data_IF_615614610247
#
_entry.id   IF_615614610247
#
_cell.length_a   1.000
_cell.length_b   1.000
_cell.length_c   1.000
_cell.angle_alpha   90.00
_cell.angle_beta   90.00
_cell.angle_gamma   90.00
#
_symmetry.space_group_name_H-M   'P 1'
#
loop_
_entity.id
_entity.type
_entity.pdbx_description
1 polymer ?
#
# COMPACT_ATOMS: atom_id res chain seq x y z
N UNK A 1 54.52 -10.77 -14.25
CA UNK A 1 54.70 -9.55 -15.05
C UNK A 1 53.63 -9.32 -16.25
N UNK A 2 52.60 -8.70 -16.26
CA UNK A 2 51.60 -8.16 -17.13
C UNK A 2 50.35 -7.99 -16.81
N UNK A 3 49.55 -6.63 -16.43
CA UNK A 3 48.35 -6.49 -15.90
C UNK A 3 47.41 -6.00 -17.20
N UNK A 4 46.25 -6.20 -17.58
CA UNK A 4 45.37 -5.32 -17.63
C UNK A 4 43.72 -5.97 -17.80
N UNK A 5 43.12 -5.19 -17.08
CA UNK A 5 41.22 -4.54 -17.45
C UNK A 5 40.26 -5.39 -18.43
N UNK A 6 39.21 -4.90 -18.29
CA UNK A 6 38.21 -4.80 -17.67
C UNK A 6 36.90 -5.39 -18.51
N UNK A 7 35.77 -4.93 -18.23
CA UNK A 7 34.43 -4.78 -18.90
C UNK A 7 33.85 -5.95 -18.66
N UNK A 8 32.67 -6.35 -17.61
CA UNK A 8 31.23 -5.66 -17.67
C UNK A 8 30.14 -6.53 -18.67
N UNK A 9 28.96 -6.59 -18.71
CA UNK A 9 27.61 -6.75 -18.84
C UNK A 9 27.18 -8.01 -20.53
N UNK A 10 26.23 -8.71 -19.81
CA UNK A 10 24.70 -9.26 -20.40
C UNK A 10 24.57 -10.51 -21.25
N UNK A 11 23.27 -10.75 -20.82
CA UNK A 11 22.21 -11.24 -21.75
C UNK A 11 22.10 -12.92 -21.93
N UNK A 12 20.95 -13.84 -20.76
CA UNK A 12 19.75 -13.57 -21.16
C UNK A 12 19.56 -15.58 -21.95
N UNK A 13 19.12 -16.01 -20.85
CA UNK A 13 18.23 -17.21 -21.67
C UNK A 13 17.10 -17.80 -20.80
N UNK A 14 15.83 -17.64 -21.58
CA UNK A 14 14.85 -18.18 -21.26
C UNK A 14 13.67 -19.16 -19.73
N UNK A 15 12.86 -18.18 -19.34
CA UNK A 15 11.76 -19.41 -18.82
C UNK A 15 11.28 -20.48 -19.38
N UNK A 16 10.96 -21.38 -19.01
CA UNK A 16 9.45 -22.45 -19.38
C UNK A 16 9.32 -23.05 -17.73
N UNK A 17 8.00 -23.49 -18.04
CA UNK A 17 6.89 -24.72 -17.20
C UNK A 17 5.83 -23.38 -17.01
N UNK A 18 4.40 -23.45 -17.27
CA UNK A 18 3.61 -24.77 -17.73
C UNK A 18 2.60 -24.79 -16.26
N UNK A 19 1.67 -24.10 -16.55
CA UNK A 19 0.43 -24.31 -16.09
C UNK A 19 -0.30 -26.05 -16.66
N UNK A 20 0.01 -26.78 -15.77
CA UNK A 20 -0.67 -28.14 -15.55
C UNK A 20 -0.62 -28.58 -14.66
N UNK A 21 -1.53 -29.00 -13.28
CA UNK A 21 -1.87 -29.80 -12.37
C UNK A 21 -3.31 -30.55 -12.54
N UNK A 22 -3.75 -31.49 -12.24
CA UNK A 22 -4.72 -32.55 -12.61
C UNK A 22 -5.71 -32.17 -11.64
N UNK A 23 -7.21 -31.52 -12.10
CA UNK A 23 -8.44 -32.26 -11.29
C UNK A 23 -8.67 -30.97 -10.17
N UNK A 24 -9.24 -30.22 -10.91
CA UNK A 24 -10.54 -29.55 -10.49
C UNK A 24 -11.21 -27.77 -11.00
N UNK A 25 -11.72 -28.06 -11.91
CA UNK A 25 -11.99 -27.04 -12.46
C UNK A 25 -12.23 -25.42 -11.52
N UNK A 26 -11.78 -24.26 -12.11
CA UNK A 26 -11.26 -22.67 -11.84
C UNK A 26 -11.60 -22.27 -12.61
N UNK A 27 -12.22 -21.47 -13.43
CA UNK A 27 -12.04 -21.15 -15.24
C UNK A 27 -11.08 -19.66 -14.95
N UNK A 28 -10.36 -19.70 -16.03
CA UNK A 28 -9.84 -18.28 -16.72
C UNK A 28 -8.98 -17.49 -15.70
N UNK A 29 -7.49 -17.12 -15.46
CA UNK A 29 -6.72 -16.44 -16.09
C UNK A 29 -6.03 -16.64 -17.29
N UNK A 30 -6.71 -15.19 -18.06
CA UNK A 30 -6.09 -15.20 -19.22
C UNK A 30 -4.60 -14.34 -18.99
N UNK A 31 -3.94 -14.59 -20.04
CA UNK A 31 -2.07 -14.10 -20.04
C UNK A 31 -2.47 -13.96 -21.30
N UNK A 32 -2.32 -12.36 -22.27
CA UNK A 32 -2.01 -12.49 -23.27
C UNK A 32 -0.43 -12.92 -24.13
N UNK A 33 -0.79 -13.70 -24.85
CA UNK A 33 0.21 -13.85 -25.31
C UNK A 33 0.57 -13.31 -26.76
N UNK A 34 1.20 -12.14 -26.94
CA UNK A 34 1.68 -11.87 -28.35
C UNK A 34 3.45 -10.83 -28.18
N UNK A 35 4.10 -11.25 -29.48
CA UNK A 35 5.31 -10.24 -29.17
C UNK A 35 6.64 -11.17 -28.84
N UNK A 36 7.57 -11.62 -29.85
CA UNK A 36 8.47 -11.81 -30.26
C UNK A 36 8.78 -10.93 -31.59
N UNK A 37 9.26 -9.85 -31.59
CA UNK A 37 10.20 -9.39 -32.59
C UNK A 37 10.32 -8.24 -32.65
N UNK A 38 12.08 -7.76 -32.62
CA UNK A 38 12.03 -5.80 -33.32
C UNK A 38 12.79 -5.07 -32.43
N UNK A 39 13.97 -5.16 -32.43
CA UNK A 39 14.60 -3.46 -31.77
C UNK A 39 15.51 -3.24 -32.34
N UNK A 40 15.93 -1.82 -33.11
CA UNK A 40 17.05 -1.61 -33.09
C UNK A 40 16.91 -0.26 -32.52
N UNK A 41 18.26 0.07 -32.19
CA UNK A 41 18.68 1.57 -31.31
C UNK A 41 18.37 2.81 -31.84
N UNK A 42 18.30 4.04 -30.86
CA UNK A 42 19.04 5.21 -31.20
C UNK A 42 19.90 6.11 -30.30
N UNK A 43 20.72 6.45 -30.45
CA UNK A 43 21.52 6.88 -29.36
C UNK A 43 21.10 8.25 -28.90
N UNK A 44 21.33 8.47 -27.65
CA UNK A 44 21.67 9.94 -27.11
C UNK A 44 21.11 10.85 -26.08
N UNK A 45 22.02 11.37 -25.43
CA UNK A 45 21.83 12.48 -24.34
C UNK A 45 21.40 12.46 -22.94
N UNK A 46 21.97 12.31 -22.15
CA UNK A 46 21.67 12.85 -20.64
C UNK A 46 20.89 13.49 -19.99
N UNK A 47 19.76 12.98 -19.02
CA UNK A 47 19.08 13.69 -18.28
C UNK A 47 19.13 12.37 -17.05
N UNK A 48 19.18 12.92 -16.19
CA UNK A 48 18.81 12.00 -14.96
C UNK A 48 17.14 11.55 -14.77
N UNK A 49 17.00 10.89 -15.36
CA UNK A 49 15.46 10.16 -15.78
C UNK A 49 14.99 9.46 -14.31
N UNK A 50 13.76 9.76 -14.01
CA UNK A 50 13.35 8.87 -13.12
C UNK A 50 13.19 7.69 -13.38
N UNK A 51 13.06 6.79 -12.43
CA UNK A 51 13.55 5.06 -12.39
C UNK A 51 11.73 5.15 -13.28
N UNK A 52 10.91 6.19 -13.28
CA UNK A 52 9.80 5.98 -14.18
C UNK A 52 10.05 6.27 -15.74
N UNK A 53 10.60 7.10 -15.82
CA UNK A 53 11.01 7.53 -17.31
C UNK A 53 11.76 6.67 -18.04
N UNK A 54 12.84 6.05 -17.38
CA UNK A 54 13.61 5.03 -17.39
C UNK A 54 12.71 3.74 -17.95
N UNK A 55 11.77 3.21 -17.73
CA UNK A 55 10.60 2.37 -18.18
C UNK A 55 10.36 3.00 -19.08
N UNK A 56 9.46 4.01 -19.68
CA UNK A 56 9.13 4.45 -20.95
C UNK A 56 10.09 4.02 -21.90
N UNK A 57 10.96 4.51 -21.67
CA UNK A 57 12.22 4.56 -23.27
C UNK A 57 12.69 3.39 -23.25
N UNK A 58 12.51 2.65 -22.89
CA UNK A 58 13.01 0.46 -23.00
C UNK A 58 12.09 -0.19 -23.38
N UNK A 59 10.99 0.01 -23.44
CA UNK A 59 10.11 -1.01 -23.23
C UNK A 59 8.81 -0.53 -24.64
N UNK A 60 9.10 -0.35 -25.62
CA UNK A 60 8.12 0.51 -26.56
C UNK A 60 6.72 -0.66 -26.74
N UNK A 61 5.61 0.43 -26.29
CA UNK A 61 4.10 -0.41 -25.64
C UNK A 61 3.48 -0.71 -26.64
N UNK A 62 2.87 -2.41 -26.22
CA UNK A 62 1.65 -2.64 -26.84
C UNK A 62 0.57 -2.88 -25.08
N UNK A 63 0.51 -1.91 -24.53
CA UNK A 63 -0.41 -1.74 -22.99
C UNK A 63 -1.52 -1.30 -23.31
N UNK A 64 -2.53 -1.68 -22.50
CA UNK A 64 -3.76 -0.81 -22.67
C UNK A 64 -3.47 0.62 -21.36
N UNK A 65 -3.54 1.20 -22.45
CA UNK A 65 -2.94 2.61 -21.76
C UNK A 65 -4.29 3.54 -20.66
N UNK A 66 -5.66 2.46 -20.94
CA UNK A 66 -6.56 2.93 -19.90
C UNK A 66 -6.48 2.58 -18.31
N UNK A 67 -6.37 3.56 -17.46
CA UNK A 67 -6.16 3.75 -16.00
C UNK A 67 -7.83 2.93 -15.52
N UNK A 68 -7.55 2.55 -14.30
CA UNK A 68 -8.65 1.44 -14.05
C UNK A 68 -8.70 2.51 -12.65
N UNK A 69 -8.38 3.66 -12.08
CA UNK A 69 -8.53 4.62 -11.56
C UNK A 69 -10.10 5.22 -11.27
N UNK A 70 -11.21 4.92 -12.52
CA UNK A 70 -11.80 5.90 -13.03
C UNK A 70 -13.07 5.11 -12.22
N UNK A 71 -13.10 4.18 -11.22
CA UNK A 71 -13.84 3.35 -10.34
C UNK A 71 -13.84 4.16 -8.93
N UNK A 72 -13.48 5.34 -8.99
CA UNK A 72 -13.54 5.92 -7.90
C UNK A 72 -13.96 8.08 -8.57
N UNK A 73 -14.19 8.86 -8.13
CA UNK A 73 -14.22 10.05 -9.15
C UNK A 73 -12.99 10.55 -8.35
N UNK A 74 -12.01 11.12 -9.25
CA UNK A 74 -11.07 12.05 -8.36
C UNK A 74 -11.52 13.34 -7.64
N UNK A 75 -11.71 13.74 -6.72
CA UNK A 75 -12.62 14.31 -5.56
C UNK A 75 -12.26 15.73 -5.98
N UNK A 76 -13.84 16.69 -6.22
CA UNK A 76 -13.62 17.73 -6.42
C UNK A 76 -13.06 18.81 -5.82
N UNK A 77 -12.42 19.84 -5.67
CA UNK A 77 -11.81 20.50 -4.22
C UNK A 77 -12.81 20.80 -3.66
N UNK A 78 -12.66 20.41 -2.29
CA UNK A 78 -13.32 20.54 -0.98
C UNK A 78 -13.01 21.91 -0.64
N UNK A 79 -14.60 22.67 -0.20
CA UNK A 79 -14.21 24.04 -0.42
C UNK A 79 -13.74 24.34 1.00
N UNK A 80 -14.27 24.03 2.23
CA UNK A 80 -13.53 23.89 3.50
C UNK A 80 -12.50 23.44 3.39
N UNK A 81 -11.29 24.16 3.97
CA UNK A 81 -10.05 23.54 4.43
C UNK A 81 -8.78 24.15 5.40
N UNK A 82 -8.34 23.85 6.54
CA UNK A 82 -7.74 23.93 7.48
C UNK A 82 -6.04 23.73 7.42
N UNK A 83 -5.48 24.06 8.17
CA UNK A 83 -3.80 23.13 8.60
C UNK A 83 -4.45 23.07 9.97
N UNK A 84 -3.19 22.01 9.92
CA UNK A 84 -3.24 21.23 10.94
C UNK A 84 -2.76 22.29 12.13
N UNK A 85 -1.51 23.15 11.49
CA UNK A 85 -0.98 24.09 12.13
C UNK A 85 -2.13 25.15 13.25
N UNK A 86 -3.78 24.90 12.44
CA UNK A 86 -4.59 26.05 13.10
C UNK A 86 -5.02 25.56 14.33
N UNK A 87 -4.67 24.22 14.60
CA UNK A 87 -4.97 23.37 15.68
C UNK A 87 -3.80 23.61 16.89
N UNK A 88 -2.08 24.25 16.67
CA UNK A 88 -1.57 23.88 17.61
C UNK A 88 -0.57 23.04 17.60
N UNK A 89 -0.85 22.08 16.31
CA UNK A 89 0.10 21.37 16.08
C UNK A 89 1.69 22.48 15.53
N UNK A 90 2.65 21.32 16.05
CA UNK A 90 4.00 21.69 15.83
C UNK A 90 4.95 20.92 14.88
N UNK A 91 5.73 21.05 13.81
CA UNK A 91 6.29 20.11 13.08
C UNK A 91 7.48 20.09 13.10
N UNK A 92 7.93 20.36 14.44
CA UNK A 92 9.32 19.88 14.35
C UNK A 92 9.80 18.41 14.85
N UNK A 93 8.90 17.15 14.99
CA UNK A 93 9.01 15.93 14.82
C UNK A 93 9.74 15.03 15.82
N UNK A 94 9.25 15.77 17.16
CA UNK A 94 9.21 15.78 18.82
C UNK A 94 7.98 16.27 19.56
N UNK A 95 7.02 17.21 18.72
CA UNK A 95 5.80 17.41 19.77
C UNK A 95 4.96 16.61 19.28
N UNK A 96 4.50 16.02 20.14
CA UNK A 96 3.39 14.70 20.17
C UNK A 96 1.72 16.01 19.48
N UNK A 97 1.47 15.74 18.49
CA UNK A 97 0.45 16.59 17.81
C UNK A 97 -0.58 15.89 17.29
N UNK A 98 -1.10 14.01 18.03
CA UNK A 98 -2.45 13.54 18.36
C UNK A 98 -3.32 14.42 18.49
N UNK A 99 -3.71 15.41 19.72
CA UNK A 99 -4.53 16.13 19.74
C UNK A 99 -4.55 17.46 18.92
N UNK A 100 -3.75 17.77 18.21
CA UNK A 100 -4.04 18.52 17.43
C UNK A 100 -4.85 17.55 15.98
N UNK A 101 -4.53 16.72 15.71
CA UNK A 101 -5.29 15.91 14.65
C UNK A 101 -6.66 15.88 15.08
N UNK A 102 -6.94 15.20 15.94
CA UNK A 102 -8.04 15.06 16.50
C UNK A 102 -9.16 15.99 16.28
N UNK A 103 -8.73 17.34 17.62
CA UNK A 103 -9.47 18.85 17.17
C UNK A 103 -9.92 19.42 16.11
N UNK A 104 -8.54 18.79 14.58
CA UNK A 104 -8.91 19.35 13.40
C UNK A 104 -10.12 18.61 12.77
N UNK A 105 -10.32 17.32 12.97
CA UNK A 105 -10.44 16.31 12.30
C UNK A 105 -12.08 16.59 13.02
N UNK A 106 -12.25 16.65 14.61
CA UNK A 106 -13.49 17.43 15.07
C UNK A 106 -14.37 18.79 14.62
N UNK A 107 -13.58 19.68 14.28
CA UNK A 107 -13.63 20.87 13.67
C UNK A 107 -13.88 20.65 12.17
N UNK A 108 -13.66 19.96 11.45
CA UNK A 108 -14.33 19.33 10.36
C UNK A 108 -15.03 18.63 9.77
N UNK A 109 -15.51 17.51 10.71
CA UNK A 109 -16.69 17.01 10.63
C UNK A 109 -17.80 17.76 11.08
N UNK A 110 -17.64 18.43 11.78
CA UNK A 110 -19.02 19.81 12.84
C UNK A 110 -19.23 20.70 11.54
N UNK A 111 -18.07 21.43 10.83
CA UNK A 111 -18.56 22.60 9.85
C UNK A 111 -18.30 21.84 8.20
N UNK A 112 -17.97 20.96 7.60
CA UNK A 112 -17.89 20.31 6.11
C UNK A 112 -19.27 20.15 6.09
N UNK A 113 -19.76 20.59 4.89
CA UNK A 113 -21.36 20.54 3.94
C UNK A 113 -20.91 19.37 3.48
N UNK A 114 -21.96 19.09 2.50
CA UNK A 114 -22.49 17.84 2.13
C UNK A 114 -20.78 17.54 0.81
N UNK A 115 -20.14 18.55 0.59
CA UNK A 115 -19.22 18.65 -0.39
C UNK A 115 -17.67 18.03 0.33
N UNK A 116 -18.09 17.85 2.15
CA UNK A 116 -16.71 17.33 2.52
C UNK A 116 -15.57 18.67 2.80
N UNK A 117 -14.22 18.12 3.22
CA UNK A 117 -13.10 19.29 3.65
C UNK A 117 -11.98 18.84 3.69
N UNK A 118 -11.01 19.55 3.69
CA UNK A 118 -9.43 19.30 3.65
C UNK A 118 -8.67 19.59 4.52
N UNK A 119 -7.80 18.56 5.63
CA UNK A 119 -7.09 18.45 5.93
C UNK A 119 -6.19 18.80 5.38
N UNK A 120 -5.00 19.60 5.47
CA UNK A 120 -3.37 20.30 4.97
C UNK A 120 -2.42 20.19 6.29
N UNK A 121 -1.42 19.58 5.75
CA UNK A 121 -0.68 19.06 6.56
C UNK A 121 0.70 19.21 5.58
N UNK A 122 1.44 20.92 6.03
CA UNK A 122 2.10 21.33 4.99
C UNK A 122 3.88 21.18 5.61
N UNK A 123 4.61 21.31 5.20
CA UNK A 123 6.26 21.24 5.34
C UNK A 123 6.53 21.04 6.65
N UNK A 124 6.95 20.21 6.90
CA UNK A 124 7.37 19.74 8.37
C UNK A 124 7.45 18.48 8.85
N UNK A 125 8.04 17.87 10.36
CA UNK A 125 7.87 16.63 10.71
C UNK A 125 7.08 16.63 12.20
N UNK A 126 5.88 15.66 11.90
CA UNK A 126 4.58 16.01 12.19
C UNK A 126 4.53 14.72 13.14
N UNK A 127 5.07 13.96 14.36
CA UNK A 127 4.71 13.50 15.38
C UNK A 127 3.74 13.43 15.94
N UNK A 128 3.00 12.03 15.71
CA UNK A 128 1.45 11.74 16.44
C UNK A 128 1.17 10.02 16.59
N UNK A 129 0.31 9.82 17.44
CA UNK A 129 -0.37 8.51 17.63
C UNK A 129 -0.91 8.13 16.55
N UNK A 130 -1.80 8.10 16.82
CA UNK A 130 -3.08 7.09 15.95
C UNK A 130 -4.11 8.61 15.32
N UNK A 131 -4.35 8.60 14.30
CA UNK A 131 -5.13 9.55 13.69
C UNK A 131 -6.40 9.12 12.95
N UNK A 132 -7.81 8.82 13.63
CA UNK A 132 -9.04 8.11 12.67
C UNK A 132 -9.51 9.06 12.59
N UNK A 133 -9.34 8.91 11.02
CA UNK A 133 -10.37 9.92 9.70
C UNK A 133 -11.71 10.05 10.06
N UNK A 134 -12.38 10.83 8.94
CA UNK A 134 -13.59 11.19 8.73
C UNK A 134 -14.20 10.70 7.51
N UNK A 135 -15.66 10.35 7.04
CA UNK A 135 -16.13 10.97 5.57
C UNK A 135 -15.86 12.16 5.18
N UNK A 136 -15.78 11.81 3.91
CA UNK A 136 -15.81 13.34 2.74
C UNK A 136 -14.60 14.18 3.35
N UNK A 137 -13.37 13.18 3.40
CA UNK A 137 -12.04 14.10 4.41
C UNK A 137 -11.28 13.50 2.83
N UNK A 138 -10.63 15.06 2.60
CA UNK A 138 -9.26 14.97 1.51
C UNK A 138 -7.79 15.31 3.15
N UNK A 139 -7.21 14.47 3.47
CA UNK A 139 -6.18 14.40 3.88
C UNK A 139 -5.24 15.27 3.14
N UNK A 140 -4.36 16.18 3.01
CA UNK A 140 -3.31 16.53 1.53
C UNK A 140 -2.21 16.84 2.45
N UNK A 141 -1.09 16.21 1.95
CA UNK A 141 0.23 16.18 2.18
C UNK A 141 0.98 17.03 1.41
N UNK A 142 1.42 18.48 1.71
CA UNK A 142 2.41 19.07 0.83
C UNK A 142 3.96 18.64 1.03
N UNK A 143 4.62 19.15 -0.17
CA UNK A 143 5.95 18.51 -0.55
C UNK A 143 6.84 18.91 0.83
N UNK A 144 7.47 18.29 1.00
CA UNK A 144 7.95 18.18 2.32
C UNK A 144 7.26 17.67 3.64
N UNK A 145 6.26 17.57 3.87
CA UNK A 145 5.04 17.16 5.04
C UNK A 145 5.96 15.51 4.99
N UNK A 146 5.98 15.35 6.55
CA UNK A 146 6.13 14.15 6.91
C UNK A 146 5.73 13.86 8.35
N UNK A 147 4.64 12.85 8.21
CA UNK A 147 4.20 12.32 9.47
C UNK A 147 4.65 11.35 9.95
N UNK A 148 4.71 11.57 11.01
CA UNK A 148 5.62 10.61 12.21
C UNK A 148 4.80 9.78 13.03
N UNK A 149 4.96 8.44 12.85
CA UNK A 149 4.21 7.73 14.05
C UNK A 149 4.47 7.12 14.97
N UNK A 150 4.39 7.60 16.89
CA UNK A 150 5.08 7.47 17.92
C UNK A 150 5.90 6.65 17.84
N UNK A 151 6.95 6.25 18.30
CA UNK A 151 7.22 5.34 19.02
C UNK A 151 6.63 4.42 20.77
N UNK A 152 5.71 5.30 21.01
CA UNK A 152 5.43 4.58 21.94
C UNK A 152 3.71 3.84 21.46
N UNK A 153 4.04 2.65 21.89
CA UNK A 153 2.67 1.69 22.12
C UNK A 153 1.58 2.35 22.48
N UNK A 154 1.73 3.03 23.61
CA UNK A 154 0.38 3.64 24.05
C UNK A 154 -0.33 4.86 23.37
N UNK A 155 0.56 5.57 22.42
CA UNK A 155 -0.12 6.47 21.51
C UNK A 155 -1.55 5.67 20.53
N UNK A 156 -1.24 4.37 20.91
CA UNK A 156 -2.48 3.49 19.27
C UNK A 156 -3.01 2.74 20.51
N UNK A 157 -4.63 3.63 20.27
CA UNK A 157 -5.44 2.55 21.39
C UNK A 157 -5.37 0.57 20.28
N UNK A 158 -6.14 0.30 21.86
CA UNK A 158 -6.22 -1.30 21.61
C UNK A 158 -7.49 -1.33 20.90
N UNK A 159 -8.04 -1.93 19.70
CA UNK A 159 -9.00 -2.34 19.14
C UNK A 159 -9.27 -3.75 19.32
N UNK A 160 -10.35 -4.48 18.42
CA UNK A 160 -10.42 -5.40 18.84
C UNK A 160 -9.92 -6.21 17.43
N UNK A 161 -9.09 -7.39 17.37
CA UNK A 161 -9.25 -8.40 16.13
C UNK A 161 -10.36 -7.84 14.88
N UNK A 162 -10.06 -8.11 14.12
CA UNK A 162 -10.73 -8.45 12.90
C UNK A 162 -11.89 -9.69 12.49
N UNK A 163 -12.94 -9.15 12.37
CA UNK A 163 -14.15 -10.47 12.62
C UNK A 163 -13.48 -11.77 11.56
N UNK A 164 -12.67 -11.79 10.53
CA UNK A 164 -12.66 -13.09 9.24
C UNK A 164 -11.49 -13.08 10.42
N UNK A 165 -10.72 -12.90 10.63
CA UNK A 165 -9.61 -13.33 11.43
C UNK A 165 -9.51 -14.06 13.04
N UNK A 166 -10.56 -13.85 13.70
CA UNK A 166 -10.97 -14.31 14.74
C UNK A 166 -10.18 -13.79 15.67
N UNK A 167 -9.02 -15.26 16.18
CA UNK A 167 -8.54 -15.21 17.29
C UNK A 167 -6.79 -14.39 17.37
N UNK A 168 -7.39 -13.35 15.69
CA UNK A 168 -6.14 -12.26 15.41
C UNK A 168 -4.52 -13.09 14.43
N UNK A 169 -3.80 -12.23 13.95
CA UNK A 169 -3.11 -12.59 13.44
C UNK A 169 -1.76 -13.26 13.74
N UNK A 170 -0.88 -11.90 14.42
CA UNK A 170 0.14 -12.58 14.54
C UNK A 170 0.39 -12.86 16.15
N UNK A 171 -0.58 -11.85 16.85
CA UNK A 171 -0.91 -12.21 18.35
C UNK A 171 -2.44 -12.64 18.71
N UNK A 172 -2.72 -14.03 19.63
CA UNK A 172 -4.06 -13.96 20.19
C UNK A 172 -4.73 -12.56 20.47
N UNK A 173 -6.19 -12.50 19.81
CA UNK A 173 -7.06 -11.47 20.29
C UNK A 173 -6.63 -9.96 19.82
N UNK A 174 -6.45 -8.46 20.40
CA UNK A 174 -6.67 -7.29 20.27
C UNK A 174 -5.47 -6.94 19.55
N UNK A 175 -5.64 -5.92 19.02
CA UNK A 175 -4.66 -5.45 18.32
C UNK A 175 -4.21 -3.73 18.58
N UNK A 176 -3.09 -3.24 18.21
CA UNK A 176 -3.06 -1.83 17.89
C UNK A 176 -3.50 -1.01 17.02
N UNK A 177 -4.30 -0.04 17.09
CA UNK A 177 -4.83 0.70 15.85
C UNK A 177 -3.82 1.03 14.88
N UNK A 178 -4.01 1.42 13.59
CA UNK A 178 -3.15 1.68 12.86
C UNK A 178 -2.72 3.57 13.35
N UNK A 179 -1.48 3.67 12.21
CA UNK A 179 -0.91 5.31 12.36
C UNK A 179 -2.14 6.21 11.62
N UNK A 180 -2.65 5.93 10.47
CA UNK A 180 -3.98 5.96 9.96
C UNK A 180 -4.93 5.25 9.92
N UNK A 181 -6.05 5.33 10.59
CA UNK A 181 -7.11 4.05 10.79
C UNK A 181 -8.27 4.82 10.50
N UNK A 182 -9.43 4.34 10.11
CA UNK A 182 -11.08 4.64 9.81
C UNK A 182 -11.98 3.71 9.59
N UNK A 183 -13.33 3.65 10.38
CA UNK A 183 -14.36 2.53 10.24
C UNK A 183 -15.32 3.10 9.47
N UNK A 184 -15.66 2.40 8.26
CA UNK A 184 -17.27 3.08 7.86
C UNK A 184 -17.54 3.88 7.32
N UNK A 185 -16.15 4.37 6.55
CA UNK A 185 -15.91 5.75 5.72
C UNK A 185 -16.52 5.89 4.58
N UNK A 186 -16.99 7.00 4.24
CA UNK A 186 -16.99 6.96 2.53
C UNK A 186 -16.18 8.14 1.82
N UNK A 187 -16.03 8.54 0.89
CA UNK A 187 -15.77 9.81 0.01
C UNK A 187 -14.14 9.87 0.76
N UNK A 188 -13.42 9.08 0.90
CA UNK A 188 -12.23 9.35 1.87
C UNK A 188 -10.90 9.93 0.29
N UNK A 189 -9.70 10.69 0.54
CA UNK A 189 -9.01 11.35 -0.19
C UNK A 189 -7.89 11.54 0.77
N UNK A 190 -6.43 10.26 0.37
CA UNK A 190 -5.54 10.45 1.30
C UNK A 190 -4.54 10.99 0.15
N UNK A 191 -4.17 11.94 -0.14
CA UNK A 191 -2.97 12.33 -0.86
C UNK A 191 -2.04 13.62 -0.80
N UNK A 192 -1.35 14.07 -1.63
CA UNK A 192 -0.42 15.18 -1.49
C UNK A 192 0.56 15.45 -2.75
N UNK A 193 1.44 16.49 -2.13
CA UNK A 193 2.83 16.50 -3.50
C UNK A 193 4.02 15.53 -3.04
N UNK A 194 3.63 14.46 -2.95
CA UNK A 194 4.97 13.55 -2.31
C UNK A 194 5.13 13.72 -0.86
N UNK A 195 4.26 14.57 -0.31
CA UNK A 195 4.47 13.52 1.23
C UNK A 195 4.85 12.62 1.81
N UNK A 196 5.32 12.49 3.12
CA UNK A 196 5.42 11.13 3.91
C UNK A 196 4.82 10.95 4.58
N UNK A 197 4.16 9.28 5.30
CA UNK A 197 3.94 8.58 5.90
C UNK A 197 4.52 7.65 6.57
N UNK A 198 5.71 8.19 7.72
CA UNK A 198 6.58 7.28 8.68
C UNK A 198 6.18 6.75 9.30
N UNK A 199 5.87 5.52 9.64
CA UNK A 199 5.53 4.26 10.87
C UNK A 199 6.43 4.56 11.70
N UNK A 200 7.55 4.28 11.43
CA UNK A 200 9.02 4.62 12.84
C UNK A 200 9.05 2.75 13.20
N UNK A 201 8.83 2.13 12.08
CA UNK A 201 8.30 0.85 12.88
C UNK A 201 9.76 0.28 13.28
N UNK A 202 10.42 0.38 13.46
CA UNK A 202 11.65 -0.02 14.28
C UNK A 202 11.47 -0.59 15.36
N UNK A 203 11.12 0.24 16.24
CA UNK A 203 10.49 -0.53 17.76
C UNK A 203 9.41 -1.71 17.67
N UNK A 204 8.78 -1.74 16.99
CA UNK A 204 7.98 -2.53 16.57
C UNK A 204 8.62 -3.79 16.08
N UNK A 205 9.12 -3.69 15.17
CA UNK A 205 10.13 -5.22 14.40
C UNK A 205 11.19 -5.57 15.83
N UNK A 206 11.86 -4.66 16.49
CA UNK A 206 12.46 -4.77 17.89
C UNK A 206 11.11 -5.76 18.69
N UNK A 207 9.89 -5.35 19.18
CA UNK A 207 9.68 -5.74 20.23
C UNK A 207 9.02 -7.03 19.57
N UNK A 208 8.18 -7.25 18.34
CA UNK A 208 8.25 -8.66 17.85
C UNK A 208 9.00 -9.67 17.82
N UNK A 209 10.66 -9.21 17.79
CA UNK A 209 11.43 -10.48 17.35
C UNK A 209 11.75 -10.67 18.65
N UNK A 210 11.57 -9.66 19.38
CA UNK A 210 11.93 -10.43 21.09
C UNK A 210 10.59 -11.00 21.88
N UNK A 211 9.09 -10.70 20.77
CA UNK A 211 7.90 -11.27 21.59
C UNK A 211 7.80 -10.51 23.12
N UNK A 212 8.06 -9.36 22.66
CA UNK A 212 7.62 -8.49 24.12
C UNK A 212 6.51 -7.94 24.00
N UNK A 213 5.79 -7.86 22.47
CA UNK A 213 4.30 -7.40 22.67
C UNK A 213 3.09 -7.85 23.21
N UNK A 214 2.39 -7.39 24.04
CA UNK A 214 0.82 -7.69 24.62
C UNK A 214 -0.19 -8.03 23.31
N UNK A 215 0.20 -7.35 22.43
CA UNK A 215 -1.27 -7.21 21.23
C UNK A 215 -0.61 -7.21 19.93
N UNK A 216 -1.24 -7.43 18.47
CA UNK A 216 -1.03 -7.42 17.31
C UNK A 216 -0.56 -6.06 16.87
N UNK A 217 0.85 -5.91 15.95
CA UNK A 217 1.56 -4.63 15.64
C UNK A 217 0.45 -3.99 14.93
N UNK A 218 0.45 -2.63 15.29
CA UNK A 218 0.06 -1.45 13.97
C UNK A 218 0.00 -1.57 12.85
N UNK A 219 -0.38 -1.03 11.82
CA UNK A 219 -0.40 -0.69 10.55
C UNK A 219 0.26 0.91 10.14
N UNK A 220 0.43 0.76 8.96
CA UNK A 220 0.74 2.31 8.37
C UNK A 220 -0.65 3.07 8.06
N UNK A 221 -1.37 2.29 7.47
CA UNK A 221 -2.89 2.64 6.77
C UNK A 221 -3.47 1.35 7.07
N UNK A 222 -4.86 1.70 7.79
CA UNK A 222 -5.90 0.53 7.77
C UNK A 222 -7.65 1.46 7.63
N UNK A 223 -7.92 0.90 6.42
CA UNK A 223 -9.84 1.00 6.24
C UNK A 223 -9.83 0.21 6.65
N UNK A 224 -11.27 0.57 7.75
CA UNK A 224 -12.36 -0.82 7.65
C UNK A 224 -13.94 -0.58 7.38
N UNK A 225 -14.30 -1.40 6.20
CA UNK A 225 -15.77 -1.13 5.92
C UNK A 225 -15.98 -0.07 5.26
N UNK A 226 -15.09 0.53 4.44
CA UNK A 226 -15.25 2.13 3.61
C UNK A 226 -15.09 1.98 2.38
N UNK A 227 -16.17 3.03 1.91
CA UNK A 227 -16.68 3.06 0.14
C UNK A 227 -15.71 4.12 -0.35
N UNK A 228 -15.55 4.08 -1.34
CA UNK A 228 -15.23 5.04 -2.37
C UNK A 228 -13.97 5.89 -1.91
N UNK A 229 -12.44 5.24 -1.98
CA UNK A 229 -11.41 5.69 -0.95
C UNK A 229 -10.42 5.95 -2.70
N UNK A 230 -10.02 7.36 -2.86
CA UNK A 230 -8.59 7.39 -3.53
C UNK A 230 -7.34 7.88 -2.04
N UNK A 231 -6.13 6.89 -2.89
CA UNK A 231 -4.97 6.81 -1.76
C UNK A 231 -3.76 7.69 -3.01
N UNK A 232 -3.33 8.37 -3.69
CA UNK A 232 -1.92 8.57 -4.53
C UNK A 232 -1.59 10.11 -4.26
N UNK A 233 -0.05 9.97 -4.87
CA UNK A 233 0.87 10.86 -4.40
C UNK A 233 1.43 10.83 -3.59
N UNK A 234 1.99 9.80 -3.41
CA UNK A 234 2.40 9.96 -1.60
C UNK A 234 3.68 8.60 -1.50
N UNK A 235 4.55 8.94 -0.30
CA UNK A 235 5.27 7.91 0.06
C UNK A 235 4.61 7.31 1.31
N UNK A 236 4.83 5.90 1.68
CA UNK A 236 5.07 5.41 2.55
C UNK A 236 6.32 4.70 3.17
N UNK A 237 6.62 4.71 4.19
CA UNK A 237 7.44 3.93 4.84
C UNK A 237 7.64 3.20 6.38
N UNK A 238 8.71 2.33 6.46
CA UNK A 238 9.32 1.85 7.82
C UNK A 238 7.86 1.61 8.76
N UNK A 239 6.90 0.94 8.17
CA UNK A 239 5.44 0.32 8.60
C UNK A 239 5.87 -0.35 9.93
N UNK A 240 5.20 -0.20 11.14
CA UNK A 240 5.53 -1.74 12.15
C UNK A 240 5.36 -3.05 11.39
N UNK A 241 4.30 -2.83 10.69
CA UNK A 241 4.14 -4.84 10.09
C UNK A 241 3.20 -4.02 8.85
N UNK A 242 1.91 -4.83 8.00
CA UNK A 242 1.26 -4.06 6.72
C UNK A 242 1.38 -2.98 6.43
N UNK A 243 1.14 -2.54 5.50
CA UNK A 243 1.63 -1.09 5.06
C UNK A 243 0.19 -0.09 4.71
N UNK A 244 -0.55 -0.67 4.16
CA UNK A 244 -1.70 -0.23 3.74
C UNK A 244 -2.32 -1.38 3.05
N UNK A 245 -4.01 -1.32 4.59
CA UNK A 245 -4.62 -2.37 4.56
C UNK A 245 -6.19 -1.68 4.35
N UNK A 246 -6.98 -1.92 3.13
CA UNK A 246 -8.09 -1.69 2.74
C UNK A 246 -8.67 -3.53 3.53
N UNK A 247 -9.84 -3.09 4.25
CA UNK A 247 -9.91 -3.76 4.88
C UNK A 247 -11.99 -4.28 4.36
N UNK A 248 -12.63 -5.28 4.04
CA UNK A 248 -13.73 -4.77 3.77
C UNK A 248 -14.05 -3.62 2.80
N UNK A 249 -13.49 -3.45 2.42
CA UNK A 249 -13.49 -1.64 1.21
C UNK A 249 -14.44 -1.98 0.22
N UNK A 250 -15.12 -0.99 -0.38
CA UNK A 250 -15.46 -0.96 -1.87
C UNK A 250 -15.06 0.08 -2.54
N UNK A 251 -14.93 -0.15 -3.87
CA UNK A 251 -14.11 1.01 -4.88
C UNK A 251 -12.88 1.73 -3.64
N UNK A 252 -11.66 1.07 -4.65
CA UNK A 252 -10.45 1.46 -3.75
C UNK A 252 -9.54 1.79 -4.69
N UNK A 253 -9.25 3.09 -5.12
CA UNK A 253 -7.80 3.55 -6.24
C UNK A 253 -6.89 3.55 -5.15
N UNK A 254 -5.70 2.79 -5.49
CA UNK A 254 -4.52 3.33 -4.69
C UNK A 254 -3.88 3.79 -6.17
N UNK A 255 -2.86 4.66 -6.02
CA UNK A 255 -2.18 5.20 -7.32
C UNK A 255 -0.91 5.77 -7.08
N UNK A 256 0.25 5.84 -7.93
CA UNK A 256 1.12 6.83 -7.80
C UNK A 256 1.93 7.02 -6.40
N UNK A 257 2.03 5.50 -5.49
CA UNK A 257 2.46 5.70 -4.70
C UNK A 257 3.37 5.19 -4.60
N UNK A 258 4.90 5.35 -3.77
CA UNK A 258 6.06 5.03 -3.22
C UNK A 258 6.37 4.28 -1.65
N UNK A 259 6.27 2.94 -1.60
CA UNK A 259 6.28 1.90 -0.66
C UNK A 259 7.51 1.90 -0.06
N UNK A 260 7.72 2.24 1.11
CA UNK A 260 9.49 1.89 1.09
C UNK A 260 10.07 1.27 2.52
N UNK A 261 9.35 -0.45 3.30
CA UNK A 261 9.67 -0.74 3.94
C UNK A 261 11.35 -1.72 4.18
N UNK A 262 12.29 -1.63 4.99
CA UNK A 262 13.56 -2.48 5.07
C UNK A 262 13.17 -3.71 4.62
N UNK A 263 14.10 -4.91 4.47
CA UNK A 263 13.83 -5.79 3.03
C UNK A 263 14.06 -6.98 5.04
N UNK A 264 14.46 -6.45 5.46
CA UNK A 264 14.93 -7.50 7.11
C UNK A 264 13.92 -6.97 7.74
N UNK A 265 12.48 -6.11 7.54
CA UNK A 265 11.77 -6.02 8.46
C UNK A 265 10.35 -6.51 8.33
N UNK A 266 10.03 -7.07 9.16
CA UNK A 266 8.64 -8.52 9.39
C UNK A 266 7.61 -7.92 9.08
N UNK A 267 7.33 -9.23 8.15
CA UNK A 267 5.46 -8.72 7.65
C UNK A 267 4.97 -7.75 7.37
N UNK A 268 5.54 -6.55 5.98
CA UNK A 268 5.77 -5.65 6.29
C UNK A 268 4.97 -5.21 4.74
N UNK A 269 4.71 -6.44 4.05
CA UNK A 269 3.97 -6.18 3.61
C UNK A 269 3.10 -4.64 2.69
N UNK A 270 3.22 -4.33 1.24
CA UNK A 270 2.98 -3.35 0.68
C UNK A 270 1.80 -2.68 0.46
N UNK A 271 1.12 -3.42 -0.19
CA UNK A 271 -0.49 -3.55 -0.06
C UNK A 271 -1.10 -4.87 -0.11
N UNK A 272 -2.44 -4.69 1.13
CA UNK A 272 -3.09 -6.01 1.08
C UNK A 272 -4.61 -5.68 1.02
N UNK A 273 -5.11 -5.76 -0.38
CA UNK A 273 -6.81 -5.66 -0.65
C UNK A 273 -7.30 -7.37 0.01
N UNK A 274 -7.90 -6.91 1.25
CA UNK A 274 -8.73 -7.78 2.30
C UNK A 274 -10.27 -7.78 2.18
N UNK A 275 -10.59 -8.94 1.51
CA UNK A 275 -12.02 -8.73 1.62
C UNK A 275 -12.15 -7.69 1.20
N UNK A 276 -11.75 -6.93 0.07
CA UNK A 276 -12.03 -6.12 -1.02
C UNK A 276 -12.54 -6.22 -2.06
N UNK A 277 -13.51 -5.10 -2.43
CA UNK A 277 -14.11 -4.85 -3.72
C UNK A 277 -14.07 -3.84 -4.64
N UNK A 278 -13.59 -3.88 -5.91
CA UNK A 278 -13.92 -2.98 -7.51
C UNK A 278 -12.36 -1.86 -6.81
N UNK A 279 -11.46 -2.80 -6.60
CA UNK A 279 -9.98 -2.35 -6.03
C UNK A 279 -9.04 -2.19 -7.44
N UNK A 280 -8.46 -1.04 -7.20
CA UNK A 280 -7.80 -0.66 -8.53
C UNK A 280 -6.08 -0.33 -8.02
N UNK A 281 -5.23 -0.68 -8.49
CA UNK A 281 -3.60 -0.54 -7.95
C UNK A 281 -2.97 0.01 -9.00
N UNK A 282 -2.26 0.83 -9.61
CA UNK A 282 -1.42 1.19 -10.30
C UNK A 282 -0.49 2.30 -10.04
N UNK A 283 0.44 2.28 -10.73
CA UNK A 283 1.86 3.00 -11.10
C UNK A 283 2.21 3.70 -9.43
N UNK A 284 2.30 2.39 -9.11
CA UNK A 284 3.16 2.26 -7.67
C UNK A 284 4.76 1.54 -7.43
N UNK A 285 5.68 2.02 -7.08
CA UNK A 285 7.09 1.54 -6.51
C UNK A 285 6.80 1.06 -4.91
N UNK A 286 7.34 -0.13 -5.07
CA UNK A 286 7.04 -1.13 -3.59
C UNK A 286 8.17 -1.70 -3.67
N UNK A 287 9.21 -1.33 -2.83
CA UNK A 287 10.25 -1.99 -2.29
C UNK A 287 10.34 -2.35 -0.70
N UNK A 288 9.74 -3.46 -0.45
CA UNK A 288 9.82 -3.94 0.97
C UNK A 288 10.09 -5.26 1.38
N UNK A 289 9.78 -5.49 2.74
CA UNK A 289 10.30 -6.67 3.72
C UNK A 289 9.60 -7.71 3.75
N UNK A 290 8.28 -7.90 3.21
CA UNK A 290 7.25 -9.13 2.73
C UNK A 290 6.92 -8.87 0.97
N UNK A 291 5.86 -9.65 1.20
CA UNK A 291 5.18 -9.64 -0.41
C UNK A 291 4.71 -7.79 -1.08
N UNK A 292 5.08 -7.55 -1.92
CA UNK A 292 4.67 -6.29 -2.62
C UNK A 292 3.43 -5.72 -2.47
N UNK A 293 2.45 -7.05 -2.80
CA UNK A 293 1.19 -6.87 -2.67
C UNK A 293 0.31 -8.08 -2.33
N UNK A 294 -0.76 -8.61 -1.63
CA UNK A 294 -0.88 -9.37 -0.82
C UNK A 294 -2.79 -9.30 -0.80
N UNK A 295 -3.07 -10.01 -1.52
CA UNK A 295 -4.67 -10.37 -1.77
C UNK A 295 -5.40 -11.40 -0.88
N UNK A 296 -6.20 -10.44 0.03
CA UNK A 296 -6.41 -11.30 1.26
C UNK A 296 -7.75 -11.03 1.51
N UNK A 297 -8.58 -12.30 2.18
CA UNK A 297 -9.82 -12.43 2.18
C UNK A 297 -9.96 -13.47 3.74
N UNK A 298 -9.48 -12.22 4.67
CA UNK A 298 -9.73 -13.40 5.81
C UNK A 298 -9.17 -14.89 6.37
N UNK A 299 -9.35 -15.48 7.12
CA UNK A 299 -8.10 -16.96 7.80
C UNK A 299 -9.17 -17.49 8.35
N UNK A 300 -8.50 -18.94 8.40
CA UNK A 300 -9.22 -20.26 8.34
C UNK A 300 -11.01 -20.22 8.57
N UNK A 301 -11.34 -21.02 9.92
CA UNK A 301 -12.83 -20.85 9.65
C UNK A 301 -13.70 -19.51 10.21
N UNK A 302 -13.07 -18.53 10.59
CA UNK A 302 -13.22 -17.34 10.33
C UNK A 302 -13.48 -16.24 8.88
N UNK A 303 -12.39 -16.72 8.41
CA UNK A 303 -12.62 -15.89 7.12
C UNK A 303 -13.91 -17.03 6.45
N UNK A 304 -14.02 -18.51 6.54
CA UNK A 304 -15.40 -18.94 5.61
C UNK A 304 -16.42 -18.64 6.74
N UNK A 305 -16.36 -18.27 7.84
CA UNK A 305 -17.85 -18.14 8.43
C UNK A 305 -18.41 -16.48 7.94
N UNK A 306 -17.22 -15.68 7.94
CA UNK A 306 -17.54 -14.20 7.63
C UNK A 306 -18.15 -14.29 5.80
N UNK A 307 -17.38 -15.15 5.43
CA UNK A 307 -17.49 -15.34 3.60
C UNK A 307 -17.73 -14.40 2.77
N UNK A 308 -16.48 -13.11 3.27
CA UNK A 308 -16.54 -12.21 2.23
C UNK A 308 -15.46 -11.98 1.30
N UNK A 309 -15.65 -12.31 0.46
CA UNK A 309 -14.36 -12.86 -1.05
C UNK A 309 -13.59 -11.26 -1.13
N UNK A 310 -12.30 -11.03 -1.20
CA UNK A 310 -11.82 -10.25 -2.25
C UNK A 310 -11.96 -10.32 -3.86
N UNK A 311 -12.32 -9.75 -4.54
CA UNK A 311 -12.77 -9.90 -5.71
C UNK A 311 -13.05 -8.50 -6.82
N UNK A 312 -12.60 -8.05 -7.90
CA UNK A 312 -12.99 -7.17 -9.08
C UNK A 312 -11.60 -6.37 -8.53
N UNK A 313 -10.37 -6.89 -8.83
CA UNK A 313 -9.27 -6.59 -8.42
C UNK A 313 -8.44 -6.03 -9.25
N UNK A 314 -8.04 -5.06 -10.20
CA UNK A 314 -6.79 -4.47 -10.84
C UNK A 314 -5.52 -4.06 -10.79
N UNK A 315 -4.35 -4.49 -10.81
CA UNK A 315 -3.16 -3.89 -10.76
C UNK A 315 -2.26 -3.95 -12.17
N UNK A 316 -1.70 -3.06 -11.74
CA UNK A 316 -0.60 -2.55 -13.43
C UNK A 316 -0.37 -1.70 -13.09
N UNK A 317 0.98 -1.55 -14.00
CA UNK A 317 1.78 -0.56 -13.71
C UNK A 317 2.77 -0.46 -12.63
N UNK A 318 3.14 -1.96 -12.16
CA UNK A 318 3.62 -2.08 -10.10
C UNK A 318 5.33 -2.06 -10.55
N UNK A 319 6.16 -1.22 -10.27
CA UNK A 319 7.87 -1.72 -9.95
C UNK A 319 7.63 -2.09 -8.97
N UNK A 320 8.20 -3.59 -8.86
CA UNK A 320 8.51 -4.43 -7.73
C UNK A 320 10.23 -4.27 -7.36
N UNK A 321 10.84 -4.17 -6.28
CA UNK A 321 11.91 -4.31 -6.01
C UNK A 321 12.30 -5.36 -5.01
N UNK A 322 13.03 -6.22 -4.57
CA UNK A 322 13.42 -6.69 -3.47
C UNK A 322 15.35 -6.93 -2.96
N UNK A 323 15.51 -6.78 -1.88
CA UNK A 323 17.38 -6.92 -2.02
C UNK A 323 17.73 -8.40 -2.35
N UNK A 324 16.85 -9.03 -1.71
CA UNK A 324 16.37 -10.08 -1.55
C UNK A 324 15.85 -11.31 -2.64
N UNK A 325 16.52 -12.05 -3.20
CA UNK A 325 16.59 -12.89 -4.28
C UNK A 325 14.83 -13.91 -3.92
N UNK A 326 13.99 -14.20 -4.40
CA UNK A 326 12.58 -14.83 -4.02
C UNK A 326 12.17 -15.16 -2.71
N UNK A 327 12.34 -14.62 -1.42
CA UNK A 327 11.70 -14.55 -0.20
C UNK A 327 10.27 -14.19 -0.11
N UNK A 328 9.85 -13.19 -0.97
CA UNK A 328 8.44 -12.60 -1.03
C UNK A 328 7.85 -12.62 -2.59
N UNK A 329 6.61 -11.94 -2.83
CA UNK A 329 5.96 -12.28 -4.28
C UNK A 329 5.83 -10.48 -4.48
N UNK A 330 5.66 -10.27 -5.73
CA UNK A 330 5.37 -8.77 -6.33
C UNK A 330 4.11 -8.94 -6.40
N UNK A 331 2.97 -10.05 -6.28
CA UNK A 331 1.76 -10.55 -5.76
C UNK A 331 1.50 -11.77 -6.21
N UNK A 332 0.96 -11.58 -4.38
CA UNK A 332 0.46 -13.18 -3.52
C UNK A 332 -1.27 -12.97 -3.49
N UNK A 333 -1.41 -14.23 -2.99
CA UNK A 333 -2.80 -14.28 -3.25
C UNK A 333 -2.43 -15.53 -2.21
N UNK A 334 -3.47 -15.08 -0.75
CA UNK A 334 -3.29 -15.34 0.46
C UNK A 334 -2.29 -15.25 1.55
N UNK A 335 -1.43 -15.99 2.12
CA UNK A 335 -2.29 -17.30 2.50
C UNK A 335 -3.82 -17.04 3.25
N UNK A 336 -4.11 -15.65 3.73
CA UNK A 336 -5.65 -15.30 4.36
C UNK A 336 -5.79 -15.52 3.38
N UNK A 337 -7.01 -16.49 3.14
CA UNK A 337 -8.06 -16.67 1.45
C UNK A 337 -9.28 -17.34 1.85
N UNK A 338 -9.51 -17.51 2.90
CA UNK A 338 -10.86 -18.66 3.60
C UNK A 338 -11.56 -17.54 3.39
N UNK A 339 -11.94 -16.41 2.70
CA UNK A 339 -13.41 -16.17 2.37
C UNK A 339 -13.84 -15.89 0.84
N UNK A 340 -12.29 -16.53 0.15
CA UNK A 340 -12.02 -16.54 -1.10
C UNK A 340 -11.34 -15.36 -1.79
N UNK A 341 -10.98 -15.34 -3.21
CA UNK A 341 -10.36 -14.46 -4.35
C UNK A 341 -10.58 -14.56 -5.70
N UNK A 342 -10.91 -14.38 -6.31
CA UNK A 342 -11.86 -14.05 -7.53
C UNK A 342 -11.76 -13.32 -8.77
N UNK A 343 -11.45 -12.71 -9.64
CA UNK A 343 -11.34 -11.30 -10.88
C UNK A 343 -10.87 -10.75 -10.47
N UNK A 344 -8.95 -11.25 -10.58
CA UNK A 344 -7.98 -10.38 -10.16
C UNK A 344 -7.70 -10.09 -11.91
N UNK A 345 -7.09 -9.09 -12.24
CA UNK A 345 -6.69 -9.34 -13.51
C UNK A 345 -5.11 -8.00 -13.18
N UNK A 346 -4.02 -9.14 -13.53
CA UNK A 346 -2.76 -8.37 -13.66
C UNK A 346 -2.26 -7.85 -15.54
N UNK A 347 -2.00 -6.67 -15.45
CA UNK A 347 -1.18 -5.63 -16.37
C UNK A 347 0.03 -5.87 -16.00
N UNK A 348 0.79 -4.86 -17.02
CA UNK A 348 2.34 -5.01 -17.16
C UNK A 348 2.70 -4.60 -15.36
N UNK A 349 3.51 -5.41 -15.09
CA UNK A 349 4.48 -5.20 -13.93
C UNK A 349 5.79 -5.63 -14.14
N UNK A 350 7.06 -4.91 -13.63
CA UNK A 350 8.15 -4.79 -13.96
C UNK A 350 8.93 -5.58 -12.41
N UNK A 351 9.48 -6.33 -12.54
CA UNK A 351 10.03 -6.86 -10.79
C UNK A 351 11.37 -7.15 -10.65
N UNK A 352 12.18 -6.64 -10.17
CA UNK A 352 13.46 -7.23 -10.12
C UNK A 352 13.99 -7.73 -9.04
N UNK A 353 14.39 -9.17 -9.12
CA UNK A 353 15.14 -10.07 -8.33
C UNK A 353 13.79 -10.09 -7.60
N UNK A 354 12.16 -10.37 -7.51
CA UNK A 354 10.98 -10.79 -6.96
C UNK A 354 10.27 -12.16 -7.88
N UNK A 355 9.33 -12.56 -7.10
CA UNK A 355 8.77 -13.48 -7.77
C UNK A 355 7.35 -13.03 -8.58
N UNK A 356 7.07 -12.93 -9.78
CA UNK A 356 6.50 -12.44 -10.36
C UNK A 356 4.91 -12.24 -9.51
N UNK A 357 4.69 -14.03 -9.13
CA UNK A 357 3.06 -13.73 -8.41
C UNK A 357 3.02 -15.32 -7.49
N UNK A 358 3.07 -15.00 -6.36
CA UNK A 358 2.60 -16.45 -5.60
C UNK A 358 1.43 -16.69 -5.25
N UNK A 359 0.93 -17.82 -5.29
CA UNK A 359 -0.40 -18.65 -4.33
C UNK A 359 0.05 -19.36 -3.34
N UNK A 360 -0.20 -18.66 -1.65
CA UNK A 360 0.44 -19.49 -0.67
C UNK A 360 -0.10 -20.26 -0.08
#
# INVERSE_FOLDING_TARGET
MIRRYSYQSLRFLLFLLSCVGPEKFWPTCIVDHSLAEGFSQPDGIGGVMSPMDLHTSFFGHHTSKQSCAHIVNVGKPRPLRVSITDFGAVGDGKTLNTKAFENALQYLHSNADSDGAQLTIPAGRWLTGSINLISHLTLFLENGANILGSEDFNDYPIIPELPSYGRGRELPGARYSSLINGDNLEDVTITGENGTIDGQGGVWWKAFRNKTLDYSRSHVLELIGSQDILIFNLTFQNSPSWTIHPVYCKNVVIKNLTVLNPNDSPNTDGIDPDSSQHVCIEDCYISVGDDAISIKSGWDQYGISYGMPSKHIQIRRIVSASKTFGIHAGVSFGSEMSGGISNVKMGSALQNLTRTWRIH
#
